data_IF_036571558454
#
_entry.id   IF_036571558454
#
_cell.length_a   1.000
_cell.length_b   1.000
_cell.length_c   1.000
_cell.angle_alpha   90.00
_cell.angle_beta   90.00
_cell.angle_gamma   90.00
#
_symmetry.space_group_name_H-M   'P 1'
#
loop_
_entity.id
_entity.type
_entity.pdbx_description
1 polymer ?
#
# COMPACT_ATOMS: atom_id res chain seq x y z
N UNK A 1 -13.17 -8.08 -0.22
CA UNK A 1 -11.93 -7.23 0.23
C UNK A 1 -12.44 -5.83 0.42
N UNK A 2 -11.73 -5.35 1.78
CA UNK A 2 -12.50 -3.60 1.71
C UNK A 2 -11.15 -3.18 2.05
N UNK A 3 -11.09 -1.95 1.77
CA UNK A 3 -10.29 -0.77 1.70
C UNK A 3 -9.69 -0.38 2.44
N UNK A 4 -8.30 -0.57 3.00
CA UNK A 4 -7.83 -0.02 4.51
C UNK A 4 -8.39 0.79 4.82
N UNK A 5 -8.12 1.25 6.07
CA UNK A 5 -8.21 2.66 6.93
C UNK A 5 -6.76 3.28 6.86
N UNK A 6 -6.63 4.28 6.60
CA UNK A 6 -5.47 5.03 6.09
C UNK A 6 -4.44 4.35 7.44
N UNK A 7 -4.54 4.36 8.53
CA UNK A 7 -3.26 3.94 9.72
C UNK A 7 -3.03 2.62 9.50
N UNK A 8 -4.11 2.07 8.91
CA UNK A 8 -3.54 0.58 8.62
C UNK A 8 -2.87 0.21 7.73
N UNK A 9 -3.01 0.96 6.26
CA UNK A 9 -2.51 1.19 5.30
C UNK A 9 -1.16 1.61 5.59
N UNK A 10 -1.11 2.81 6.35
CA UNK A 10 0.48 3.37 6.20
C UNK A 10 1.48 2.22 7.13
N UNK A 11 0.94 1.26 8.06
CA UNK A 11 1.22 0.14 8.82
C UNK A 11 1.58 -0.56 7.59
N UNK A 12 0.87 -1.12 6.58
CA UNK A 12 0.88 -1.88 5.80
C UNK A 12 2.22 -1.52 4.77
N UNK A 13 2.18 -0.54 4.53
CA UNK A 13 2.81 0.07 3.50
C UNK A 13 4.35 0.41 4.07
N UNK A 14 4.99 0.16 5.39
CA UNK A 14 5.97 0.03 5.84
C UNK A 14 6.42 -1.32 5.77
N UNK A 15 5.44 -2.85 6.05
CA UNK A 15 5.97 -4.27 5.78
C UNK A 15 6.44 -4.21 4.39
N UNK A 16 5.21 -3.85 3.81
CA UNK A 16 5.57 -4.28 2.62
C UNK A 16 6.74 -3.78 1.37
N UNK A 17 7.18 -2.45 2.12
CA UNK A 17 8.61 -2.06 1.60
C UNK A 17 9.55 -2.43 1.86
N UNK A 18 9.63 -3.00 3.33
CA UNK A 18 10.82 -3.93 4.33
C UNK A 18 10.44 -5.06 3.20
N UNK A 19 9.16 -5.62 2.69
CA UNK A 19 9.30 -7.06 2.62
C UNK A 19 9.97 -8.05 2.80
N UNK A 20 9.68 -8.38 4.18
CA UNK A 20 10.62 -9.50 5.11
C UNK A 20 9.82 -9.66 6.32
N UNK A 21 9.96 -10.75 6.79
CA UNK A 21 8.97 -10.83 8.61
C UNK A 21 9.89 -9.91 9.52
N UNK A 22 8.78 -9.04 9.91
CA UNK A 22 9.14 -8.10 10.84
C UNK A 22 8.70 -8.17 12.48
N UNK A 23 9.81 -8.07 13.57
CA UNK A 23 9.05 -7.99 14.54
C UNK A 23 8.21 -6.68 15.33
N UNK A 24 7.29 -6.67 15.98
CA UNK A 24 6.44 -5.68 16.72
C UNK A 24 7.52 -4.23 16.40
N UNK A 25 8.77 -4.61 17.46
CA UNK A 25 9.59 -3.52 17.63
C UNK A 25 10.45 -2.98 16.04
N UNK A 26 11.05 -3.50 14.98
CA UNK A 26 11.18 -3.19 14.15
C UNK A 26 9.69 -2.40 13.49
N UNK A 27 8.41 -3.05 13.44
CA UNK A 27 7.57 -2.33 12.78
C UNK A 27 7.44 -0.84 13.62
N UNK A 28 7.35 -0.69 14.80
CA UNK A 28 7.34 0.51 15.07
C UNK A 28 8.41 1.67 14.70
N UNK A 29 9.72 1.01 14.75
CA UNK A 29 11.14 1.90 14.55
C UNK A 29 10.56 2.38 13.41
N UNK A 30 10.29 1.59 12.37
CA UNK A 30 10.41 2.17 10.75
C UNK A 30 8.94 3.14 10.92
N UNK A 31 8.00 2.52 11.15
CA UNK A 31 7.03 3.83 11.69
C UNK A 31 7.30 5.14 12.30
N UNK A 32 7.87 5.10 13.14
CA UNK A 32 8.68 6.29 14.16
C UNK A 32 9.38 7.18 12.95
N UNK A 33 9.77 6.65 12.06
CA UNK A 33 10.47 7.84 11.33
C UNK A 33 9.38 8.91 10.71
N UNK A 34 8.71 8.70 10.69
CA UNK A 34 7.83 9.80 10.03
C UNK A 34 7.20 10.49 11.48
N UNK A 35 6.69 9.97 12.04
CA UNK A 35 5.79 10.58 13.52
C UNK A 35 6.08 9.34 15.19
N UNK A 36 5.14 9.73 15.70
CA UNK A 36 5.55 8.64 16.85
C UNK A 36 4.25 7.78 17.15
N UNK A 37 4.47 6.86 17.50
CA UNK A 37 3.60 5.38 17.70
C UNK A 37 3.40 5.06 19.25
N UNK A 38 1.91 4.89 19.32
CA UNK A 38 1.55 4.18 21.23
C UNK A 38 1.78 2.68 20.26
N UNK A 39 2.46 1.89 21.69
CA UNK A 39 2.98 0.27 21.27
C UNK A 39 1.44 -0.29 21.21
N UNK A 40 0.25 0.20 22.57
CA UNK A 40 -0.59 -0.67 22.36
C UNK A 40 -1.63 -0.26 20.88
N UNK A 41 -1.64 1.07 20.58
CA UNK A 41 -2.46 1.58 19.48
C UNK A 41 -1.84 0.90 17.89
N UNK A 42 -0.35 0.58 17.90
CA UNK A 42 0.42 -0.43 17.00
C UNK A 42 -0.40 -1.87 16.78
N UNK A 43 -0.20 -2.71 18.31
CA UNK A 43 -0.83 -3.81 18.45
C UNK A 43 -1.92 -4.37 18.21
N UNK A 44 -2.96 -3.35 18.19
CA UNK A 44 -4.71 -3.19 18.13
C UNK A 44 -4.50 -3.36 16.59
N UNK A 45 -4.11 -2.47 15.69
CA UNK A 45 -4.10 -1.83 14.38
C UNK A 45 -3.29 -3.37 13.90
N UNK A 46 -2.24 -3.80 14.06
CA UNK A 46 -1.74 -5.58 13.87
C UNK A 46 -2.59 -6.34 13.66
N UNK A 47 -3.51 -6.10 14.95
CA UNK A 47 -4.48 -7.87 14.97
C UNK A 47 -5.78 -7.33 14.14
N UNK A 48 -5.71 -6.39 13.81
CA UNK A 48 -6.62 -6.26 12.54
C UNK A 48 -6.33 -6.82 11.30
N UNK A 49 -5.25 -6.38 11.09
CA UNK A 49 -4.50 -6.66 9.67
C UNK A 49 -4.39 -8.42 9.77
N UNK A 50 -4.54 -8.82 10.78
CA UNK A 50 -4.38 -10.43 10.77
C UNK A 50 -5.93 -10.58 10.01
N UNK A 51 -6.80 -10.02 11.05
CA UNK A 51 -7.87 -10.66 11.23
C UNK A 51 -8.80 -10.25 9.28
N UNK A 52 -7.99 -9.36 8.93
CA UNK A 52 -8.64 -8.74 7.64
C UNK A 52 -7.64 -9.63 6.21
N UNK A 53 -6.82 -10.69 6.83
CA UNK A 53 -6.01 -11.61 6.01
C UNK A 53 -4.92 -10.51 5.45
N UNK A 54 -4.52 -9.73 5.79
CA UNK A 54 -3.14 -9.13 5.51
C UNK A 54 -1.47 -9.81 5.83
N UNK A 55 -2.20 -9.98 6.85
CA UNK A 55 -0.82 -10.62 8.02
C UNK A 55 -1.09 -12.14 8.88
N UNK A 56 -0.01 -12.19 8.84
CA UNK A 56 0.12 -13.62 10.27
C UNK A 56 0.82 -13.27 11.07
N UNK A 57 0.61 -13.76 12.21
CA UNK A 57 1.58 -13.84 12.88
C UNK A 57 2.46 -14.94 13.73
N UNK A 58 3.14 -14.85 14.15
CA UNK A 58 3.92 -16.18 15.32
C UNK A 58 4.71 -15.27 16.31
N UNK A 59 4.63 -15.95 17.26
CA UNK A 59 5.51 -15.77 18.78
C UNK A 59 6.88 -16.26 18.30
N UNK A 60 8.02 -16.13 18.65
CA UNK A 60 9.13 -16.23 19.23
C UNK A 60 10.05 -16.26 20.70
N UNK A 61 9.96 -16.42 21.28
CA UNK A 61 10.15 -16.33 22.54
C UNK A 61 9.46 -15.26 23.62
N UNK A 62 10.24 -14.02 23.66
CA UNK A 62 8.82 -12.88 23.53
C UNK A 62 8.64 -11.62 22.71
N UNK A 63 9.13 -12.24 21.39
CA UNK A 63 9.07 -11.41 20.72
C UNK A 63 7.69 -12.20 19.44
N UNK A 64 7.01 -10.70 18.91
CA UNK A 64 6.11 -11.70 18.02
C UNK A 64 6.54 -10.59 16.53
N UNK A 65 6.52 -11.95 15.39
CA UNK A 65 6.59 -11.52 14.30
C UNK A 65 5.77 -11.74 13.61
N UNK A 66 5.62 -10.77 12.14
CA UNK A 66 4.88 -10.59 11.32
C UNK A 66 5.02 -10.47 10.09
N UNK A 67 4.18 -11.79 9.44
CA UNK A 67 4.51 -12.51 7.64
C UNK A 67 3.41 -11.48 6.64
N UNK A 68 3.83 -11.37 5.63
CA UNK A 68 2.65 -10.74 4.81
C UNK A 68 2.13 -12.43 4.37
N UNK A 69 0.95 -11.73 4.41
CA UNK A 69 -0.23 -13.07 3.59
C UNK A 69 -0.85 -12.10 2.52
N UNK A 70 -0.70 -10.64 2.58
CA UNK A 70 -1.61 -10.34 1.39
C UNK A 70 -0.94 -9.08 0.47
N UNK A 71 -0.25 -9.35 -0.78
CA UNK A 71 0.91 -8.83 -1.38
C UNK A 71 0.32 -7.21 -1.67
N UNK A 72 1.07 -6.71 -1.93
CA UNK A 72 0.99 -5.09 -2.22
C UNK A 72 0.38 -5.33 -3.79
N UNK A 73 0.81 -5.71 -4.61
CA UNK A 73 0.36 -5.25 -5.96
C UNK A 73 -1.27 -6.04 -5.49
N UNK A 74 -1.64 -7.34 -5.07
CA UNK A 74 -2.80 -7.58 -5.40
C UNK A 74 -3.56 -6.38 -4.60
N UNK A 75 -3.82 -5.78 -3.42
CA UNK A 75 -4.32 -4.47 -2.88
C UNK A 75 -3.88 -3.89 -3.97
N UNK A 76 -2.96 -3.07 -4.31
CA UNK A 76 -3.23 -1.65 -5.53
C UNK A 76 -4.34 -2.24 -6.29
N UNK A 77 -3.84 -3.26 -7.00
CA UNK A 77 -5.26 -3.73 -7.76
C UNK A 77 -6.16 -3.63 -7.34
N UNK A 78 -7.06 -4.04 -6.29
CA UNK A 78 -8.32 -3.53 -5.77
C UNK A 78 -8.47 -2.30 -5.69
N UNK A 79 -7.47 -1.30 -4.25
CA UNK A 79 -7.98 -0.30 -4.40
C UNK A 79 -8.55 0.87 -5.52
N UNK A 80 -7.32 1.04 -6.35
CA UNK A 80 -7.03 1.30 -7.74
C UNK A 80 -8.35 1.19 -8.05
N UNK A 81 -8.37 -0.19 -8.82
CA UNK A 81 -9.99 -0.39 -9.52
C UNK A 81 -11.05 0.54 -9.37
N UNK A 82 -11.30 0.66 -7.65
CA UNK A 82 -12.20 0.41 -7.01
C UNK A 82 -12.33 2.22 -6.91
N UNK A 83 -11.31 2.93 -6.67
CA UNK A 83 -10.76 4.42 -7.00
C UNK A 83 -11.67 4.92 -8.78
N UNK A 84 -10.40 4.21 -9.67
CA UNK A 84 -10.81 4.29 -10.75
C UNK A 84 -12.36 4.65 -11.40
N UNK A 85 -13.01 3.38 -11.06
CA UNK A 85 -14.74 3.17 -11.32
C UNK A 85 -15.59 4.20 -10.49
N UNK A 86 -15.45 4.55 -9.30
CA UNK A 86 -15.88 5.55 -8.79
C UNK A 86 -15.71 6.82 -8.64
N UNK A 87 -14.58 7.37 -9.02
CA UNK A 87 -14.39 8.40 -8.54
C UNK A 87 -14.12 9.24 -10.20
N UNK A 88 -13.74 8.35 -10.71
CA UNK A 88 -13.42 8.53 -12.45
C UNK A 88 -14.08 8.28 -13.44
N UNK A 89 -15.39 7.80 -12.88
CA UNK A 89 -16.40 6.93 -14.16
C UNK A 89 -15.68 6.10 -15.01
N UNK A 90 -14.93 5.31 -14.74
CA UNK A 90 -13.92 4.22 -15.24
C UNK A 90 -12.56 4.96 -16.40
N UNK A 91 -12.81 6.33 -16.37
CA UNK A 91 -11.97 7.04 -17.39
C UNK A 91 -10.66 6.93 -16.76
N UNK A 92 -9.62 6.38 -17.26
CA UNK A 92 -8.54 6.30 -17.02
C UNK A 92 -7.80 7.86 -17.73
N UNK A 93 -8.27 8.43 -18.78
CA UNK A 93 -7.92 9.65 -19.00
C UNK A 93 -8.47 10.80 -18.06
N UNK A 94 -9.42 11.27 -17.80
CA UNK A 94 -9.82 11.38 -16.32
C UNK A 94 -8.72 11.78 -15.75
N UNK A 95 -8.75 10.59 -15.27
CA UNK A 95 -7.63 10.19 -13.67
C UNK A 95 -6.54 10.93 -14.46
N UNK A 96 -6.16 10.55 -15.34
CA UNK A 96 -4.57 11.37 -15.75
C UNK A 96 -4.25 12.54 -16.26
N UNK A 97 -5.37 13.26 -16.61
CA UNK A 97 -5.78 14.30 -17.20
C UNK A 97 -5.53 15.31 -15.35
N UNK A 98 -6.51 15.30 -14.61
CA UNK A 98 -6.61 15.57 -13.07
C UNK A 98 -5.19 16.01 -12.74
N UNK A 99 -4.66 14.59 -12.45
CA UNK A 99 -3.47 14.41 -11.64
C UNK A 99 -2.30 15.18 -12.62
N UNK A 100 -2.41 15.66 -13.48
CA UNK A 100 -1.24 16.52 -14.51
C UNK A 100 -1.69 18.25 -14.50
N UNK A 101 -2.78 18.09 -14.53
CA UNK A 101 -3.66 19.58 -13.88
C UNK A 101 -3.11 20.28 -12.30
N UNK A 102 -3.35 18.91 -11.63
CA UNK A 102 -2.88 19.49 -10.41
C UNK A 102 -1.92 19.00 -9.66
N UNK A 103 -0.67 18.94 -10.84
CA UNK A 103 0.70 18.85 -10.58
C UNK A 103 1.18 17.79 -9.98
N UNK A 104 0.12 16.90 -9.26
CA UNK A 104 0.81 15.36 -8.73
C UNK A 104 1.40 14.94 -9.76
N UNK A 105 1.36 14.60 -11.28
CA UNK A 105 2.42 13.95 -11.86
C UNK A 105 3.04 14.91 -12.49
N UNK A 106 4.18 14.80 -13.12
CA UNK A 106 5.20 15.68 -14.18
C UNK A 106 5.03 15.34 -15.59
N UNK A 107 6.05 15.62 -16.30
CA UNK A 107 6.16 15.72 -17.39
C UNK A 107 7.24 14.09 -17.53
N UNK A 108 7.82 14.18 -16.79
CA UNK A 108 8.64 12.82 -16.65
C UNK A 108 7.59 11.59 -16.60
N UNK A 109 6.71 11.45 -15.71
CA UNK A 109 5.54 10.24 -15.42
C UNK A 109 4.75 10.34 -16.60
N UNK A 110 4.87 11.12 -16.96
CA UNK A 110 3.87 11.18 -18.75
C UNK A 110 4.59 10.24 -19.81
N UNK A 111 5.61 10.44 -19.84
CA UNK A 111 7.05 9.84 -20.25
C UNK A 111 7.11 8.43 -20.16
N UNK A 112 7.19 7.85 -18.88
CA UNK A 112 7.00 7.13 -18.53
C UNK A 112 5.96 6.03 -18.58
N UNK A 113 4.91 6.64 -18.17
CA UNK A 113 3.48 6.40 -18.86
C UNK A 113 3.51 5.62 -20.28
N UNK A 114 4.09 6.68 -21.34
CA UNK A 114 3.83 6.51 -22.30
C UNK A 114 4.82 4.82 -23.03
N UNK A 115 5.93 5.09 -22.29
CA UNK A 115 6.78 3.74 -22.21
C UNK A 115 6.11 2.67 -22.11
N UNK A 116 5.68 2.69 -20.85
CA UNK A 116 4.78 1.53 -19.91
C UNK A 116 3.62 0.98 -21.11
N UNK A 117 3.21 1.83 -21.42
CA UNK A 117 1.73 1.79 -22.96
C UNK A 117 2.34 0.96 -23.86
N UNK A 118 3.33 1.26 -24.26
CA UNK A 118 4.41 1.12 -25.76
C UNK A 118 4.60 -0.48 -25.72
N UNK A 119 5.12 -0.75 -23.99
CA UNK A 119 5.22 -2.11 -23.84
C UNK A 119 4.65 -2.95 -23.84
N UNK A 120 3.38 -3.00 -22.92
CA UNK A 120 1.80 -3.71 -23.32
C UNK A 120 1.32 -4.02 -24.00
N UNK A 121 1.68 -2.61 -25.33
CA UNK A 121 1.24 -3.19 -26.78
C UNK A 121 1.39 -3.22 -27.87
N UNK A 122 2.66 -3.71 -27.11
CA UNK A 122 4.08 -4.03 -28.49
C UNK A 122 4.75 -3.60 -29.33
N UNK A 123 4.09 -1.78 -28.68
CA UNK A 123 5.06 -0.94 -29.57
C UNK A 123 4.09 -0.81 -31.31
N UNK A 124 3.20 -0.94 -31.04
CA UNK A 124 1.87 -0.56 -32.30
C UNK A 124 1.66 0.92 -32.30
#
# INVERSE_FOLDING_TARGET
MQKLPDTELEIMQVIWKENRVLSTSEIKEKLELSRPWNVSALQTLLNRLIDRGFLSSHKDGKNRYYEITMKEEDYLAFENSMFLRKVNANSLTKLVASLYRSHTISDADLDDLAKFIEEKTGGA
#
